data_IF_213630565428
#
_entry.id   IF_213630565428
#
_cell.length_a   1.000
_cell.length_b   1.000
_cell.length_c   1.000
_cell.angle_alpha   90.00
_cell.angle_beta   90.00
_cell.angle_gamma   90.00
#
_symmetry.space_group_name_H-M   'P 1'
#
loop_
_entity.id
_entity.type
_entity.pdbx_description
1 polymer ?
#
# COMPACT_ATOMS: atom_id res chain seq x y z
N UNK A 1 0.67 12.40 18.52
CA UNK A 1 2.28 11.87 19.29
C UNK A 1 2.37 10.72 18.99
N UNK A 2 3.43 10.54 18.02
CA UNK A 2 3.82 9.47 17.13
C UNK A 2 5.22 9.28 18.04
N UNK A 3 5.32 8.07 18.73
CA UNK A 3 6.40 7.48 19.63
C UNK A 3 7.34 7.60 18.35
N UNK A 4 8.42 7.81 18.20
CA UNK A 4 9.49 7.35 17.29
C UNK A 4 9.69 5.86 17.26
N UNK A 5 9.75 5.54 15.56
CA UNK A 5 10.45 4.16 15.84
C UNK A 5 12.17 3.99 16.01
N UNK A 6 12.58 2.84 17.20
CA UNK A 6 13.55 2.65 17.74
C UNK A 6 14.35 2.12 16.60
N UNK A 7 15.85 2.21 17.00
CA UNK A 7 16.91 1.91 16.55
C UNK A 7 17.26 0.92 15.96
N UNK A 8 16.38 -0.34 16.69
CA UNK A 8 16.37 -1.48 16.42
C UNK A 8 15.26 -1.90 14.98
N UNK A 9 14.41 -0.91 15.13
CA UNK A 9 13.25 -1.00 13.97
C UNK A 9 14.35 -0.81 12.32
N UNK A 10 14.66 0.38 12.51
CA UNK A 10 15.31 0.96 11.84
C UNK A 10 16.74 -0.11 10.96
N UNK A 11 17.46 -0.64 12.01
CA UNK A 11 18.33 -1.85 11.69
C UNK A 11 17.72 -3.27 11.18
N UNK A 12 16.69 -3.40 11.58
CA UNK A 12 16.24 -4.67 11.45
C UNK A 12 15.55 -4.07 9.63
N UNK A 13 15.04 -3.45 9.57
CA UNK A 13 14.33 -2.63 8.28
C UNK A 13 15.66 -2.58 7.48
N UNK A 14 16.60 -2.20 7.44
CA UNK A 14 17.66 -2.00 6.62
C UNK A 14 18.73 -2.88 6.19
N UNK A 15 18.53 -3.92 7.19
CA UNK A 15 19.45 -5.05 6.82
C UNK A 15 18.67 -6.30 5.77
N UNK A 16 17.60 -6.35 5.63
CA UNK A 16 16.94 -6.61 4.36
C UNK A 16 17.60 -6.00 3.03
N UNK A 17 18.02 -4.81 3.07
CA UNK A 17 17.83 -4.05 1.70
C UNK A 17 19.35 -3.27 1.60
N UNK A 18 20.75 -3.75 2.13
CA UNK A 18 21.84 -4.30 1.99
C UNK A 18 22.65 -4.83 1.16
N UNK A 19 21.95 -6.02 0.83
CA UNK A 19 22.41 -6.82 -0.30
C UNK A 19 21.90 -6.52 -1.82
N UNK A 20 22.19 -7.17 -2.56
CA UNK A 20 21.67 -6.99 -3.68
C UNK A 20 20.20 -7.63 -3.87
N UNK A 21 19.36 -6.89 -4.07
CA UNK A 21 18.19 -7.44 -3.85
C UNK A 21 16.87 -6.97 -4.71
N UNK A 22 15.95 -7.97 -4.80
CA UNK A 22 14.85 -7.33 -5.90
C UNK A 22 13.92 -5.96 -5.32
N UNK A 23 14.41 -5.63 -4.14
CA UNK A 23 13.80 -4.40 -3.62
C UNK A 23 14.45 -3.20 -4.08
N UNK A 24 13.43 -2.11 -4.88
CA UNK A 24 14.04 -1.06 -5.24
C UNK A 24 13.65 -0.23 -3.96
N UNK A 25 13.80 -0.26 -2.78
CA UNK A 25 13.11 0.50 -2.08
C UNK A 25 12.86 -0.14 -0.68
N UNK A 26 12.75 0.83 0.35
CA UNK A 26 12.67 0.26 2.27
C UNK A 26 11.11 0.47 2.63
N UNK A 27 10.55 -0.46 2.95
CA UNK A 27 8.68 0.20 2.98
C UNK A 27 8.83 1.63 4.13
N UNK A 28 8.41 2.48 3.67
CA UNK A 28 8.12 3.21 4.47
C UNK A 28 6.80 4.05 4.46
N UNK A 29 5.66 3.56 5.17
CA UNK A 29 4.46 4.02 4.63
C UNK A 29 3.91 5.25 5.39
N UNK A 30 3.30 6.23 4.16
CA UNK A 30 3.05 7.42 4.04
C UNK A 30 1.87 8.05 5.62
N UNK A 31 2.27 9.05 6.29
CA UNK A 31 1.41 9.13 7.06
C UNK A 31 -0.14 9.33 6.48
N UNK A 32 -1.30 8.93 7.65
CA UNK A 32 -2.44 8.60 7.58
C UNK A 32 -3.40 10.39 6.78
N UNK A 33 -2.81 11.39 6.96
CA UNK A 33 -3.18 12.55 6.86
C UNK A 33 -2.67 13.04 5.48
N UNK A 34 -1.56 12.49 5.26
CA UNK A 34 -0.73 12.45 3.73
C UNK A 34 -1.68 11.52 2.86
N UNK A 35 -2.37 10.11 2.99
CA UNK A 35 -2.81 9.57 2.20
C UNK A 35 -4.24 10.32 1.66
N UNK A 36 -5.06 10.72 3.06
CA UNK A 36 -6.13 11.30 2.88
C UNK A 36 -6.14 12.73 1.66
N UNK A 37 -4.83 13.34 1.84
CA UNK A 37 -5.16 14.54 1.01
C UNK A 37 -4.60 14.28 -0.09
N UNK A 38 -3.67 12.98 -0.72
CA UNK A 38 -3.62 12.66 -2.18
C UNK A 38 -4.79 12.33 -2.65
N UNK A 39 -5.44 11.40 -1.78
CA UNK A 39 -7.08 10.50 -2.43
C UNK A 39 -7.73 11.99 -2.71
N UNK A 40 -7.77 13.18 -1.44
CA UNK A 40 -8.81 14.10 -1.76
C UNK A 40 -8.24 14.96 -3.03
N UNK A 41 -7.21 15.28 -3.57
CA UNK A 41 -6.73 16.05 -4.77
C UNK A 41 -7.01 15.27 -5.87
N UNK A 42 -7.07 13.71 -5.74
CA UNK A 42 -7.28 12.99 -7.08
C UNK A 42 -9.06 12.86 -6.94
N UNK A 43 -9.80 13.60 -5.95
CA UNK A 43 -11.19 13.05 -6.40
C UNK A 43 -11.68 12.03 -6.60
N UNK A 44 -11.02 10.79 -5.68
CA UNK A 44 -11.07 9.46 -5.40
C UNK A 44 -12.71 9.36 -5.06
N UNK A 45 -13.45 8.32 -5.46
CA UNK A 45 -14.35 7.87 -5.53
C UNK A 45 -15.18 6.78 -5.95
N UNK A 46 -16.17 6.76 -5.77
CA UNK A 46 -16.79 4.90 -6.72
C UNK A 46 -16.74 5.08 -7.55
N UNK A 47 -16.44 6.12 -9.16
CA UNK A 47 -16.16 5.64 -9.98
C UNK A 47 -14.58 4.98 -10.15
N UNK A 48 -13.69 5.03 -9.49
CA UNK A 48 -12.36 4.56 -9.73
C UNK A 48 -11.78 3.96 -9.29
N UNK A 49 -10.56 3.39 -10.10
CA UNK A 49 -10.01 1.97 -9.87
C UNK A 49 -8.24 2.73 -9.56
N UNK A 50 -8.07 2.38 -8.30
CA UNK A 50 -6.79 2.77 -8.09
C UNK A 50 -5.97 1.55 -7.70
N UNK A 51 -4.52 2.17 -8.29
CA UNK A 51 -3.64 1.11 -8.26
C UNK A 51 -2.39 1.65 -7.30
N UNK A 52 -1.84 0.74 -6.88
CA UNK A 52 -1.13 1.19 -5.48
C UNK A 52 0.15 0.35 -5.71
N UNK A 53 1.34 1.21 -6.02
CA UNK A 53 2.66 0.20 -6.96
C UNK A 53 3.21 0.33 -5.19
N UNK A 54 3.66 -0.89 -4.71
CA UNK A 54 3.99 -1.06 -3.38
C UNK A 54 3.70 -0.63 -2.20
N UNK A 55 2.24 -1.42 -2.43
CA UNK A 55 1.14 -0.77 -1.41
C UNK A 55 1.61 -1.52 0.21
N UNK A 56 2.60 -1.50 0.51
CA UNK A 56 3.19 -2.35 1.97
C UNK A 56 1.95 -2.53 2.72
N UNK A 57 1.68 -1.78 3.77
CA UNK A 57 0.37 -2.07 5.01
C UNK A 57 -0.73 -1.96 3.95
N UNK A 58 -1.05 -1.71 3.05
CA UNK A 58 -2.44 -1.53 2.44
C UNK A 58 -3.36 -0.59 2.74
N UNK A 59 -2.65 0.78 3.60
CA UNK A 59 -3.29 2.28 4.39
C UNK A 59 -4.22 2.59 3.00
N UNK A 60 -3.32 2.82 1.82
CA UNK A 60 -3.83 3.81 0.69
C UNK A 60 -5.27 2.99 0.28
N UNK A 61 -4.82 1.61 0.16
CA UNK A 61 -5.89 0.44 -0.70
C UNK A 61 -7.33 0.65 0.48
N UNK A 62 -6.92 0.71 1.67
CA UNK A 62 -8.11 0.84 2.91
C UNK A 62 -8.74 2.17 2.57
N UNK A 63 -7.82 3.15 2.47
CA UNK A 63 -8.56 4.62 2.40
C UNK A 63 -9.40 4.75 1.44
N UNK A 64 -8.90 4.34 -0.04
CA UNK A 64 -9.51 4.52 -1.26
C UNK A 64 -10.67 3.70 -1.30
N UNK A 65 -10.83 2.05 -0.91
CA UNK A 65 -12.12 1.98 -0.43
C UNK A 65 -13.17 2.05 0.52
N UNK A 66 -12.79 2.78 1.29
CA UNK A 66 -13.03 3.50 2.03
C UNK A 66 -14.03 4.65 1.81
N UNK A 67 -13.93 5.32 0.74
CA UNK A 67 -14.22 6.39 -0.24
C UNK A 67 -14.87 5.46 -1.33
N UNK A 68 -15.33 4.32 -1.42
CA UNK A 68 -16.02 3.69 -2.70
C UNK A 68 -15.56 3.00 -3.30
N UNK A 69 -14.13 3.51 -3.41
CA UNK A 69 -12.97 2.81 -4.80
C UNK A 69 -13.23 1.73 -5.12
N UNK A 70 -12.66 0.87 -6.43
CA UNK A 70 -12.41 -0.03 -6.30
C UNK A 70 -10.90 -0.16 -6.38
N UNK A 71 -10.07 -1.03 -5.12
CA UNK A 71 -8.32 -0.82 -5.43
C UNK A 71 -7.64 -2.28 -5.01
N UNK A 72 -6.31 -2.01 -5.45
CA UNK A 72 -5.31 -2.93 -6.33
C UNK A 72 -4.56 -2.91 -5.86
N UNK A 73 -3.59 -3.20 -4.64
CA UNK A 73 -2.24 -2.79 -4.31
C UNK A 73 -1.30 -4.21 -4.47
N UNK A 74 -0.42 -3.91 -5.08
CA UNK A 74 1.08 -5.12 -5.81
C UNK A 74 1.59 -4.35 -4.33
N UNK A 75 2.48 -5.70 -3.83
CA UNK A 75 3.56 -5.84 -3.03
C UNK A 75 4.54 -6.57 -3.04
N UNK A 76 5.81 -6.69 -3.19
CA UNK A 76 6.39 -8.11 -3.28
C UNK A 76 7.40 -8.61 -2.42
N UNK A 77 7.16 -7.81 -1.07
CA UNK A 77 7.51 -8.21 0.58
C UNK A 77 6.05 -9.04 1.26
N UNK A 78 6.62 -10.26 1.20
CA UNK A 78 5.52 -11.66 2.19
C UNK A 78 4.84 -10.93 3.09
N UNK A 79 5.94 -10.26 3.80
CA UNK A 79 5.35 -10.15 5.24
C UNK A 79 4.57 -8.53 5.32
N UNK A 80 4.77 -7.99 4.52
CA UNK A 80 3.99 -6.67 4.02
C UNK A 80 2.42 -7.49 3.13
N UNK A 81 2.44 -7.75 2.17
CA UNK A 81 1.70 -8.50 1.39
C UNK A 81 0.78 -9.29 2.59
N UNK A 82 0.87 -9.88 3.78
CA UNK A 82 0.29 -10.88 5.29
C UNK A 82 -0.27 -9.70 6.09
N UNK A 83 0.46 -9.06 6.43
CA UNK A 83 -0.07 -7.28 7.07
C UNK A 83 -1.19 -6.75 6.46
N UNK A 84 -0.99 -6.85 5.15
CA UNK A 84 -2.30 -5.73 4.17
C UNK A 84 -3.17 -6.38 4.10
N UNK A 85 -3.74 -8.18 3.57
CA UNK A 85 -4.30 -8.53 3.44
C UNK A 85 -5.33 -8.83 5.07
N UNK A 86 -4.44 -8.80 6.06
CA UNK A 86 -4.87 -8.99 7.46
C UNK A 86 -5.75 -7.60 7.62
N UNK A 87 -4.80 -6.51 7.95
CA UNK A 87 -5.75 -5.05 7.70
C UNK A 87 -6.91 -5.06 6.49
N UNK A 88 -7.17 -5.10 5.45
CA UNK A 88 -7.98 -5.43 4.46
C UNK A 88 -9.23 -6.46 5.16
N UNK A 89 -9.14 -7.77 5.80
CA UNK A 89 -9.94 -8.23 6.30
C UNK A 89 -10.39 -7.84 7.43
N UNK A 90 -9.58 -6.96 8.69
CA UNK A 90 -10.16 -6.63 9.56
C UNK A 90 -11.03 -4.91 9.22
N UNK A 91 -10.65 -4.42 8.42
CA UNK A 91 -11.86 -3.48 7.63
C UNK A 91 -13.12 -3.74 7.23
N UNK A 92 -13.33 -4.96 6.60
CA UNK A 92 -14.07 -5.91 6.22
C UNK A 92 -14.34 -5.23 5.06
N UNK A 93 -13.06 -4.63 3.75
CA UNK A 93 -13.36 -4.64 2.72
C UNK A 93 -12.74 -5.51 1.56
N UNK A 94 -12.35 -7.08 1.94
CA UNK A 94 -12.17 -7.83 0.70
C UNK A 94 -13.25 -7.72 -0.39
N UNK A 95 -14.18 -7.20 -0.51
CA UNK A 95 -14.98 -6.65 -1.66
C UNK A 95 -14.76 -5.76 -2.40
N UNK A 96 -14.04 -4.86 -1.80
CA UNK A 96 -13.43 -3.35 -2.62
C UNK A 96 -12.14 -3.34 -2.96
N UNK A 97 -10.96 -4.12 -1.99
CA UNK A 97 -9.93 -4.06 -2.32
C UNK A 97 -9.20 -5.05 -2.38
N UNK A 98 -7.80 -5.67 -2.80
CA UNK A 98 -7.40 -7.04 -2.55
C UNK A 98 -5.59 -6.53 -2.86
N UNK A 99 -4.59 -7.30 -2.38
CA UNK A 99 -3.74 -7.11 -2.80
C UNK A 99 -2.82 -8.38 -4.03
N UNK A 100 -1.92 -7.82 -4.44
CA UNK A 100 -1.18 -9.06 -5.21
C UNK A 100 0.23 -9.16 -5.01
N UNK A 101 0.54 -10.04 -4.62
CA UNK A 101 1.95 -10.05 -4.17
C UNK A 101 2.94 -10.88 -5.43
N UNK A 102 3.24 -9.89 -5.85
CA UNK A 102 4.20 -9.68 -7.44
C UNK A 102 5.34 -7.69 -7.45
N UNK A 103 5.94 -8.11 -8.65
CA UNK A 103 6.80 -6.93 -8.86
C UNK A 103 5.76 -5.93 -9.26
N UNK A 104 5.50 -5.11 -9.02
CA UNK A 104 4.39 -3.96 -9.30
C UNK A 104 5.20 -3.65 -10.97
N UNK A 105 6.07 -3.82 -11.00
CA UNK A 105 6.77 -2.99 -12.25
C UNK A 105 6.04 -3.90 -13.78
N UNK A 106 5.26 -5.21 -13.16
CA UNK A 106 4.48 -5.98 -13.83
C UNK A 106 3.53 -5.99 -14.10
N UNK A 107 2.79 -5.01 -13.37
CA UNK A 107 1.20 -4.74 -12.66
C UNK A 107 0.63 -4.16 -14.35
N UNK A 108 -0.42 -4.67 -14.66
CA UNK A 108 -1.19 -4.14 -16.24
C UNK A 108 -2.32 -3.15 -15.38
N UNK A 109 -1.70 -2.07 -15.27
CA UNK A 109 -2.54 -1.20 -15.01
C UNK A 109 -3.43 -0.12 -15.42
N UNK A 110 -4.04 -0.59 -17.18
CA UNK A 110 -4.34 -0.15 -18.07
C UNK A 110 -5.96 0.12 -17.80
N UNK A 111 -6.17 -0.31 -16.38
CA UNK A 111 -7.74 -0.03 -16.03
C UNK A 111 -7.40 0.84 -15.02
N UNK A 112 -6.80 1.34 -14.52
CA UNK A 112 -6.62 2.58 -13.34
C UNK A 112 -6.77 4.15 -14.11
N UNK A 113 -7.77 4.66 -12.82
CA UNK A 113 -7.90 5.73 -12.69
C UNK A 113 -7.05 6.72 -11.88
N UNK A 114 -6.45 6.09 -10.98
CA UNK A 114 -5.62 6.87 -9.88
C UNK A 114 -4.63 5.51 -9.54
N UNK A 115 -3.25 5.94 -9.74
CA UNK A 115 -1.82 5.61 -9.52
C UNK A 115 -1.56 6.24 -8.41
N UNK A 116 -0.41 5.30 -7.30
CA UNK A 116 -0.19 6.05 -6.03
C UNK A 116 1.24 5.59 -6.16
#
# INVERSE_FOLDING_TARGET
>A
MSAGRGILFELKSWAKYLLPSKYIAVYYGSPPSVVSRMLEIANCGPKDVVYDLGCGDGRVLIAAAQRGAQAEGWELDPELCAEAEATIARAGLQGQCRVVRGDAARADVGRATIIT
#
